data_IF_912233181950
#
_entry.id   IF_912233181950
#
_cell.length_a   1.000
_cell.length_b   1.000
_cell.length_c   1.000
_cell.angle_alpha   90.00
_cell.angle_beta   90.00
_cell.angle_gamma   90.00
#
_symmetry.space_group_name_H-M   'P 1'
#
loop_
_entity.id
_entity.type
_entity.pdbx_description
1 polymer ?
#
# COMPACT_ATOMS: atom_id res chain seq x y z
N UNK A 1 2.50 -16.68 6.74
CA UNK A 1 2.88 -15.50 5.45
C UNK A 1 1.59 -14.73 5.26
N UNK A 2 0.18 -14.71 4.72
CA UNK A 2 -1.04 -14.38 4.62
C UNK A 2 -1.59 -13.62 5.51
N UNK A 3 -0.41 -13.75 7.19
CA UNK A 3 -0.94 -13.28 8.22
C UNK A 3 -0.15 -11.74 8.40
N UNK A 4 1.20 -12.35 7.97
CA UNK A 4 2.23 -10.79 8.04
C UNK A 4 1.97 -9.85 6.55
N UNK A 5 1.68 -10.18 5.69
CA UNK A 5 0.64 -9.55 4.10
C UNK A 5 -0.20 -8.80 4.75
N UNK A 6 -1.51 -9.36 5.90
CA UNK A 6 -2.29 -8.64 5.87
C UNK A 6 -1.75 -7.16 7.47
N UNK A 7 -0.93 -7.62 7.82
CA UNK A 7 -0.50 -6.36 8.69
C UNK A 7 0.54 -6.06 8.31
N UNK A 8 0.95 -5.94 7.45
CA UNK A 8 2.01 -5.16 6.49
C UNK A 8 1.03 -4.32 5.57
N UNK A 9 -0.32 -4.69 5.46
CA UNK A 9 -1.62 -3.70 4.39
C UNK A 9 -2.48 -3.21 5.16
N UNK A 10 -2.45 -3.71 6.33
CA UNK A 10 -3.02 -2.87 7.75
C UNK A 10 -1.96 -1.72 7.97
N UNK A 11 -0.75 -1.72 8.30
CA UNK A 11 0.65 -0.85 8.70
C UNK A 11 0.44 0.39 7.52
N UNK A 12 0.68 -0.05 5.97
CA UNK A 12 0.81 0.78 5.01
C UNK A 12 -0.63 1.60 4.60
N UNK A 13 -1.75 0.94 5.24
CA UNK A 13 -2.87 1.79 4.66
C UNK A 13 -2.64 3.48 6.41
N UNK A 14 -2.43 2.76 7.33
CA UNK A 14 -2.13 3.73 8.44
C UNK A 14 -1.14 4.88 8.06
N UNK A 15 -0.02 4.44 7.17
CA UNK A 15 1.35 5.24 7.12
C UNK A 15 0.63 6.04 5.70
N UNK A 16 -0.03 5.45 4.77
CA UNK A 16 -0.34 6.23 3.40
C UNK A 16 -1.42 7.40 4.19
N UNK A 17 -2.27 7.43 5.08
CA UNK A 17 -3.28 7.81 5.52
C UNK A 17 -2.07 9.60 5.69
N UNK A 18 -1.30 8.99 6.96
CA UNK A 18 -0.44 9.98 7.18
C UNK A 18 0.55 10.96 6.39
N UNK A 19 1.23 10.06 5.71
CA UNK A 19 1.59 10.19 4.14
C UNK A 19 1.23 11.59 3.11
N UNK A 20 -0.36 11.00 2.83
CA UNK A 20 -1.13 12.14 2.21
C UNK A 20 -1.43 13.40 2.78
N UNK A 21 -1.79 13.22 4.19
CA UNK A 21 -2.08 14.49 4.87
C UNK A 21 -0.82 15.21 5.43
N UNK A 22 0.14 14.91 5.57
CA UNK A 22 1.52 15.77 5.91
C UNK A 22 2.10 15.87 4.69
N UNK A 23 2.14 14.84 3.60
CA UNK A 23 2.84 16.08 2.51
C UNK A 23 2.24 16.81 1.84
N UNK A 24 2.57 18.06 2.06
CA UNK A 24 1.72 18.86 0.27
C UNK A 24 2.43 19.22 -0.55
N UNK A 25 3.89 18.03 -1.18
CA UNK A 25 4.10 17.72 -2.42
C UNK A 25 3.05 16.40 -2.89
N UNK A 26 2.84 15.84 -2.30
CA UNK A 26 1.83 14.87 -2.94
C UNK A 26 0.89 15.16 -3.56
N UNK A 27 0.34 16.30 -2.88
CA UNK A 27 -0.96 16.96 -3.46
C UNK A 27 -0.82 17.32 -5.01
N UNK A 28 0.15 17.63 -6.06
CA UNK A 28 0.22 17.65 -7.39
C UNK A 28 1.26 16.77 -8.07
N UNK A 29 1.32 15.39 -7.38
CA UNK A 29 1.63 14.14 -8.01
C UNK A 29 1.13 13.09 -8.44
N UNK A 30 0.79 12.99 -9.22
CA UNK A 30 -0.13 11.33 -10.00
C UNK A 30 0.15 10.38 -8.70
N UNK A 31 -0.97 9.47 -9.34
CA UNK A 31 -0.84 8.27 -7.78
C UNK A 31 0.23 7.24 -8.15
N UNK A 32 0.73 6.95 -9.46
CA UNK A 32 2.07 6.60 -9.54
C UNK A 32 3.01 7.23 -8.97
N UNK A 33 3.48 8.25 -8.74
CA UNK A 33 4.90 8.90 -8.39
C UNK A 33 4.24 8.58 -6.47
N UNK A 34 3.19 9.32 -6.37
CA UNK A 34 2.72 9.20 -4.75
C UNK A 34 3.10 8.24 -4.40
N UNK A 35 2.70 7.11 -4.66
CA UNK A 35 2.75 5.07 -4.14
C UNK A 35 4.24 5.01 -4.84
N UNK A 36 5.18 5.25 -5.36
CA UNK A 36 6.62 5.10 -5.84
C UNK A 36 7.42 5.93 -4.45
N UNK A 37 6.86 7.09 -4.23
CA UNK A 37 7.68 8.09 -3.46
C UNK A 37 7.46 7.11 -1.64
N UNK A 38 5.98 6.61 -1.37
CA UNK A 38 5.29 6.14 -0.65
C UNK A 38 6.28 4.83 -0.48
N UNK A 39 6.33 3.73 -1.00
CA UNK A 39 6.68 2.62 -1.32
C UNK A 39 8.31 2.64 -1.15
N UNK A 40 8.99 3.29 -1.11
CA UNK A 40 10.52 3.39 -1.42
C UNK A 40 10.93 3.63 0.31
N UNK A 41 9.96 4.82 0.91
CA UNK A 41 10.00 5.44 2.21
C UNK A 41 9.49 4.13 3.08
N UNK A 42 8.48 3.60 2.84
CA UNK A 42 7.65 2.72 3.70
C UNK A 42 8.42 0.90 3.98
N UNK A 43 8.99 0.86 2.52
CA UNK A 43 9.32 -0.55 2.83
C UNK A 43 10.67 -0.85 3.33
N UNK A 44 11.46 -0.41 4.14
CA UNK A 44 12.26 -0.45 4.74
C UNK A 44 11.46 -0.31 6.46
N UNK A 45 10.55 0.38 6.81
CA UNK A 45 10.15 0.48 7.62
C UNK A 45 9.28 -0.64 8.48
N UNK A 46 8.29 -1.22 6.98
CA UNK A 46 7.74 -2.52 6.76
C UNK A 46 8.14 -3.61 7.23
N UNK A 47 9.78 -4.04 6.48
CA UNK A 47 10.11 -4.73 7.13
C UNK A 47 11.13 -4.82 8.07
N UNK A 48 11.52 -3.82 9.16
CA UNK A 48 11.61 -3.42 10.42
C UNK A 48 10.88 -4.27 11.44
N UNK A 49 9.79 -3.69 11.01
CA UNK A 49 8.56 -4.24 11.93
C UNK A 49 8.21 -5.78 11.70
N UNK A 50 8.23 -5.73 10.34
CA UNK A 50 7.52 -7.46 9.83
C UNK A 50 8.73 -8.44 9.37
N UNK A 51 9.97 -9.04 10.02
CA UNK A 51 10.99 -9.75 9.90
C UNK A 51 10.65 -10.91 9.27
N UNK A 52 9.36 -11.04 9.22
CA UNK A 52 9.44 -12.08 8.29
C UNK A 52 9.01 -12.34 6.35
N UNK A 53 8.89 -11.40 6.60
CA UNK A 53 8.88 -10.41 5.02
C UNK A 53 10.21 -9.99 4.49
N UNK A 54 11.53 -10.11 5.15
CA UNK A 54 12.41 -10.09 4.94
C UNK A 54 12.94 -10.91 3.45
N UNK A 55 12.46 -12.37 3.73
CA UNK A 55 12.90 -13.01 1.94
C UNK A 55 11.44 -13.06 1.42
N UNK A 56 10.30 -12.13 1.54
CA UNK A 56 9.25 -12.46 0.77
C UNK A 56 10.11 -11.89 -0.98
N UNK A 57 9.89 -11.99 -1.98
CA UNK A 57 9.74 -11.14 -2.77
C UNK A 57 9.25 -9.61 -3.04
N UNK A 58 10.13 -8.73 -4.05
CA UNK A 58 9.81 -7.45 -3.55
C UNK A 58 8.26 -7.34 -4.06
N UNK A 59 7.58 -8.22 -5.52
CA UNK A 59 6.48 -8.15 -5.83
C UNK A 59 5.36 -8.17 -4.77
N UNK A 60 5.77 -9.26 -3.52
CA UNK A 60 4.78 -9.59 -2.44
C UNK A 60 4.62 -8.27 -1.60
N UNK A 61 5.75 -7.58 -1.21
CA UNK A 61 5.94 -6.20 -0.30
C UNK A 61 4.90 -5.21 -1.15
N UNK A 62 5.46 -4.91 -2.54
CA UNK A 62 4.44 -3.96 -3.09
C UNK A 62 2.82 -4.77 -3.38
N UNK A 63 2.54 -5.27 -3.54
CA UNK A 63 1.38 -6.12 -2.95
C UNK A 63 0.56 -5.84 -1.70
N UNK A 64 1.22 -6.11 -0.67
CA UNK A 64 0.79 -5.57 0.41
C UNK A 64 0.60 -4.46 1.02
N UNK A 65 1.76 -3.64 0.14
CA UNK A 65 1.70 -1.88 0.03
C UNK A 65 0.09 -1.40 -0.27
N UNK A 66 0.43 -2.17 -2.28
CA UNK A 66 -1.06 -1.67 -2.70
C UNK A 66 -2.21 -1.29 -1.89
N UNK A 67 -2.05 -2.84 -1.51
CA UNK A 67 -3.63 -3.06 -0.58
C UNK A 67 -3.59 -2.20 0.84
N UNK A 68 -2.96 -2.27 1.03
CA UNK A 68 -3.03 -1.13 2.00
C UNK A 68 -3.48 0.55 1.77
N UNK A 69 -2.93 0.82 0.62
CA UNK A 69 -3.18 2.26 -0.24
C UNK A 69 -4.92 2.17 -0.12
N UNK A 70 -5.25 0.82 -0.55
CA UNK A 70 -6.91 0.19 -1.10
C UNK A 70 -7.48 0.72 -0.13
N UNK A 71 -6.92 0.01 1.33
CA UNK A 71 -7.53 -0.38 2.55
C UNK A 71 -7.83 1.00 3.52
N UNK A 72 -6.69 2.44 3.19
CA UNK A 72 -6.69 3.34 3.36
C UNK A 72 -8.71 4.12 2.96
N UNK A 73 -8.45 3.60 2.25
CA UNK A 73 -10.26 4.20 1.52
C UNK A 73 -9.90 5.61 0.75
N UNK A 74 -8.81 6.09 0.78
CA UNK A 74 -8.60 7.39 -0.15
C UNK A 74 -8.46 7.33 -1.13
N UNK A 75 -8.19 6.34 -2.00
CA UNK A 75 -7.71 5.85 -3.45
C UNK A 75 -8.95 4.04 -3.68
N UNK A 76 -9.50 4.78 -4.73
CA UNK A 76 -10.36 3.28 -5.14
C UNK A 76 -9.57 2.33 -6.28
N UNK A 77 -9.96 1.15 -5.69
CA UNK A 77 -9.21 0.03 -6.27
C UNK A 77 -9.43 0.20 -7.28
N UNK A 78 -9.95 0.58 -8.50
CA UNK A 78 -10.61 1.13 -9.91
C UNK A 78 -9.10 1.78 -10.53
N UNK A 79 -9.33 3.51 -9.54
CA UNK A 79 -8.00 4.11 -9.69
C UNK A 79 -6.77 3.40 -9.09
N UNK A 80 -6.36 2.69 -8.42
CA UNK A 80 -5.07 2.37 -8.18
C UNK A 80 -4.23 1.29 -9.54
N UNK A 81 -5.77 0.07 -9.56
CA UNK A 81 -5.11 -0.46 -11.13
C UNK A 81 -5.76 0.36 -11.92
N UNK A 82 -5.73 1.56 -12.60
CA UNK A 82 -5.72 1.73 -13.67
C UNK A 82 -4.16 3.22 -13.78
N UNK A 83 -3.82 3.45 -12.75
CA UNK A 83 -3.11 4.40 -12.60
C UNK A 83 -1.48 3.30 -12.58
N UNK A 84 -1.59 2.52 -12.13
CA UNK A 84 -0.34 1.70 -11.81
C UNK A 84 -0.14 0.25 -12.83
N UNK A 85 -1.18 0.31 -13.50
CA UNK A 85 -1.31 -0.58 -14.34
C UNK A 85 -1.25 -1.91 -13.77
N UNK A 86 -1.66 -2.25 -13.04
CA UNK A 86 -1.76 -3.39 -12.07
C UNK A 86 -3.30 -3.84 -12.05
N UNK A 87 -2.96 -5.65 -11.92
CA UNK A 87 -4.40 -6.22 -11.01
C UNK A 87 -4.05 -6.28 -9.84
N UNK A 88 -5.20 -6.30 -8.91
CA UNK A 88 -4.99 -6.84 -7.69
C UNK A 88 -5.76 -7.89 -7.75
N UNK A 89 -5.12 -9.03 -6.51
CA UNK A 89 -4.91 -10.14 -6.44
C UNK A 89 -6.70 -10.86 -6.28
N UNK A 90 -7.47 -9.83 -5.33
CA UNK A 90 -8.88 -10.10 -5.09
C UNK A 90 -9.16 -9.05 -4.07
N UNK A 91 -11.07 -8.48 -4.48
CA UNK A 91 -11.05 -7.60 -3.44
C UNK A 91 -10.90 -8.11 -1.99
N UNK A 92 -10.30 -7.28 -1.16
CA UNK A 92 -10.55 -7.40 0.02
C UNK A 92 -11.83 -7.65 -0.09
N UNK A 93 -12.93 -8.49 0.88
CA UNK A 93 -14.10 -8.37 0.97
C UNK A 93 -14.49 -7.59 1.74
N UNK A 94 -15.37 -6.31 1.04
CA UNK A 94 -15.90 -5.36 1.00
C UNK A 94 -16.64 -5.20 2.68
N UNK A 95 -16.22 -4.69 3.39
CA UNK A 95 -17.19 -4.11 4.44
C UNK A 95 -18.71 -3.22 3.74
N UNK A 96 -19.12 -4.45 3.19
CA UNK A 96 -20.42 -3.84 3.11
C UNK A 96 -21.29 -5.15 3.87
N UNK A 97 -22.48 -3.41 4.55
CA UNK A 97 -23.45 -3.54 5.60
C UNK A 97 -23.30 -4.06 7.20
#
# INVERSE_FOLDING_TARGET
MSEALDQAASLAATHWVAFVEESGVAANLNLRDRVTIFARQFHPEMLRRLPVLWNAPDEVALLAIVEGIERSGLETRRMIELQLRIKLPYPTPDSST
#
